data_IF_234417031492
#
_entry.id   IF_234417031492
#
_cell.length_a   1.000
_cell.length_b   1.000
_cell.length_c   1.000
_cell.angle_alpha   90.00
_cell.angle_beta   90.00
_cell.angle_gamma   90.00
#
_symmetry.space_group_name_H-M   'P 1'
#
loop_
_entity.id
_entity.type
_entity.pdbx_description
1 polymer ?
#
# COMPACT_ATOMS: atom_id res chain seq x y z
N UNK A 1 1.82 0.51 7.58
CA UNK A 1 2.66 0.88 6.19
C UNK A 1 3.42 2.22 7.36
N UNK A 2 4.55 2.02 6.69
CA UNK A 2 5.51 3.48 7.29
C UNK A 2 6.16 4.16 6.57
N UNK A 3 6.90 5.33 6.83
CA UNK A 3 7.76 6.20 6.14
C UNK A 3 8.82 6.62 6.96
N UNK A 4 9.59 6.68 6.97
CA UNK A 4 11.25 6.74 8.35
C UNK A 4 10.71 6.68 9.61
N UNK A 5 10.34 5.57 9.82
CA UNK A 5 8.97 5.13 11.02
C UNK A 5 8.13 6.00 11.24
N UNK A 6 7.73 6.88 10.31
CA UNK A 6 6.52 7.05 10.64
C UNK A 6 5.57 6.55 9.93
N UNK A 7 3.95 6.61 10.70
CA UNK A 7 2.95 5.98 10.02
C UNK A 7 2.83 6.76 8.92
N UNK A 8 2.23 5.78 7.81
CA UNK A 8 1.06 6.30 6.93
C UNK A 8 -0.02 5.92 6.91
N UNK A 9 -0.06 4.68 6.97
CA UNK A 9 -1.63 3.42 7.31
C UNK A 9 -1.65 2.41 7.90
N UNK A 10 -2.26 2.00 8.74
CA UNK A 10 -2.59 0.54 8.85
C UNK A 10 -4.38 0.19 8.36
N UNK A 11 -4.09 0.05 7.01
CA UNK A 11 -5.67 -0.19 6.49
C UNK A 11 -5.90 -1.82 7.07
N UNK A 12 -6.73 -2.20 6.80
CA UNK A 12 -7.34 -3.60 7.19
C UNK A 12 -7.40 -4.01 5.83
N UNK A 13 -6.86 -5.01 5.53
CA UNK A 13 -7.08 -6.17 4.02
C UNK A 13 -8.11 -6.95 3.86
N UNK A 14 -9.47 -7.39 4.95
CA UNK A 14 -10.52 -8.00 5.18
C UNK A 14 -11.61 -7.12 5.12
N UNK A 15 -11.52 -5.68 4.91
CA UNK A 15 -12.97 -5.40 4.90
C UNK A 15 -13.17 -4.08 3.69
N UNK A 16 -13.73 -4.34 3.16
CA UNK A 16 -14.06 -3.01 1.88
C UNK A 16 -13.45 -3.48 0.46
N UNK A 17 -12.92 -5.08 0.71
CA UNK A 17 -12.74 -5.88 -0.18
C UNK A 17 -13.50 -5.55 -1.67
N UNK A 18 -13.68 -5.10 -2.37
CA UNK A 18 -14.95 -5.56 -3.81
C UNK A 18 -14.83 -6.48 -4.73
N UNK A 19 -13.59 -7.10 -4.78
CA UNK A 19 -13.41 -8.36 -5.48
C UNK A 19 -12.25 -9.31 -4.51
N UNK A 20 -13.00 -10.44 -4.14
CA UNK A 20 -11.98 -11.79 -3.59
C UNK A 20 -11.45 -12.15 -4.71
N UNK A 21 -9.71 -12.56 -4.30
CA UNK A 21 -9.02 -13.42 -4.52
C UNK A 21 -9.63 -14.70 -6.15
N UNK A 22 -10.59 -14.87 -5.81
CA UNK A 22 -11.56 -15.99 -6.43
C UNK A 22 -12.23 -15.31 -8.24
N UNK A 23 -12.40 -14.38 -7.29
CA UNK A 23 -13.32 -13.29 -8.45
C UNK A 23 -12.03 -12.67 -9.31
N UNK A 24 -10.58 -12.03 -8.85
CA UNK A 24 -9.89 -11.44 -9.27
C UNK A 24 -8.66 -12.98 -10.75
N UNK A 25 -8.89 -13.91 -9.90
CA UNK A 25 -8.40 -14.78 -10.65
C UNK A 25 -9.18 -15.26 -12.03
N UNK A 26 -10.18 -15.31 -11.62
CA UNK A 26 -11.55 -16.08 -12.61
C UNK A 26 -11.30 -14.81 -13.67
N UNK A 27 -11.07 -13.45 -13.22
CA UNK A 27 -11.28 -12.59 -14.40
C UNK A 27 -10.02 -12.37 -15.29
N UNK A 28 -8.73 -13.13 -14.90
CA UNK A 28 -7.74 -13.02 -15.33
C UNK A 28 -7.59 -14.24 -16.13
N UNK A 29 -8.06 -15.30 -15.72
CA UNK A 29 -8.28 -16.40 -16.60
C UNK A 29 -8.62 -16.20 -17.92
N UNK A 30 -10.38 -15.46 -18.35
CA UNK A 30 -10.59 -15.23 -19.13
C UNK A 30 -10.08 -15.01 -20.00
N UNK A 31 -8.87 -14.77 -20.05
CA UNK A 31 -8.77 -13.85 -21.69
C UNK A 31 -7.32 -14.81 -21.46
N UNK A 32 -6.64 -15.28 -20.84
CA UNK A 32 -5.02 -16.26 -20.82
C UNK A 32 -4.86 -17.37 -19.81
N UNK A 33 -4.24 -18.05 -19.84
CA UNK A 33 -3.65 -18.97 -19.14
C UNK A 33 -2.98 -18.45 -17.99
N UNK A 34 -3.03 -18.98 -16.77
CA UNK A 34 -2.04 -18.64 -15.41
C UNK A 34 -1.93 -20.35 -15.26
N UNK A 35 -0.35 -19.62 -15.32
CA UNK A 35 0.95 -21.15 -14.88
C UNK A 35 0.88 -21.32 -13.54
N UNK A 36 1.36 -22.39 -12.98
CA UNK A 36 2.16 -22.47 -11.64
C UNK A 36 3.39 -21.41 -11.31
N UNK A 37 2.73 -21.17 -10.20
CA UNK A 37 4.27 -19.89 -9.89
C UNK A 37 3.74 -18.30 -10.25
N UNK A 38 2.37 -17.78 -11.06
CA UNK A 38 2.09 -16.49 -11.13
C UNK A 38 1.53 -16.53 -9.67
N UNK A 39 2.17 -14.60 -9.71
CA UNK A 39 1.96 -14.00 -8.23
C UNK A 39 0.85 -13.20 -9.10
N UNK A 40 -0.45 -12.98 -8.24
CA UNK A 40 -1.77 -11.77 -8.32
C UNK A 40 -1.40 -11.04 -7.19
N UNK A 41 -1.85 -9.68 -7.34
CA UNK A 41 -1.64 -8.68 -6.56
C UNK A 41 -3.08 -8.42 -6.51
N UNK A 42 -4.06 -7.95 -5.35
CA UNK A 42 -4.99 -7.44 -5.03
C UNK A 42 -5.24 -6.24 -5.31
N UNK A 43 -4.11 -5.47 -5.01
CA UNK A 43 -3.39 -3.96 -5.39
C UNK A 43 -3.96 -3.09 -4.34
N UNK A 44 -3.83 -2.21 -4.14
CA UNK A 44 -3.53 -1.24 -2.97
C UNK A 44 -4.66 -1.36 -1.81
N UNK A 45 -4.79 -1.96 -0.72
CA UNK A 45 -5.31 -1.57 0.39
C UNK A 45 -5.82 -0.48 0.92
N UNK A 46 -7.12 0.02 0.17
CA UNK A 46 -7.68 0.82 1.05
C UNK A 46 -9.00 1.04 1.90
N UNK A 47 -9.11 2.03 2.77
CA UNK A 47 -10.62 1.40 3.49
C UNK A 47 -11.15 3.23 3.53
N UNK A 48 -12.02 3.69 3.73
CA UNK A 48 -12.93 4.65 3.83
C UNK A 48 -12.86 5.55 4.93
N UNK A 49 -12.21 4.83 6.37
CA UNK A 49 -11.73 5.52 7.52
C UNK A 49 -10.96 6.13 7.09
N UNK A 50 -10.45 7.89 7.43
CA UNK A 50 -9.57 8.61 7.30
C UNK A 50 -8.35 8.01 8.59
N UNK A 51 -8.94 7.56 10.02
CA UNK A 51 -8.27 6.87 10.68
C UNK A 51 -7.18 5.61 10.44
N UNK A 52 -7.53 4.72 9.82
CA UNK A 52 -6.83 3.57 8.92
C UNK A 52 -5.74 3.93 7.97
N UNK A 53 -5.45 5.49 7.72
CA UNK A 53 -4.43 6.02 7.01
C UNK A 53 -4.57 5.76 5.65
N UNK A 54 -3.18 5.97 5.01
CA UNK A 54 -2.95 4.89 3.48
C UNK A 54 -2.00 4.16 3.16
N UNK A 55 -1.92 3.49 2.40
CA UNK A 55 -0.96 2.50 1.57
C UNK A 55 -0.31 2.78 0.42
N UNK A 56 -1.10 4.12 0.22
CA UNK A 56 -0.21 4.78 -1.20
C UNK A 56 -0.11 5.96 -1.29
N UNK A 57 0.48 6.92 -1.14
CA UNK A 57 1.13 8.25 -0.94
C UNK A 57 0.34 9.03 -1.72
N UNK A 58 -0.04 8.61 -3.03
CA UNK A 58 -1.08 9.37 -3.88
C UNK A 58 -2.07 9.44 -3.64
N UNK A 59 -2.80 8.66 -3.20
CA UNK A 59 -4.00 8.56 -1.98
C UNK A 59 -3.91 9.56 -1.01
N UNK A 60 -2.84 9.19 -0.41
CA UNK A 60 -2.92 10.19 1.19
C UNK A 60 -2.82 11.79 0.87
N UNK A 61 -1.91 11.79 -0.64
CA UNK A 61 -2.11 13.54 -0.83
C UNK A 61 -3.11 13.64 -1.71
N UNK A 62 -4.24 13.11 -1.87
CA UNK A 62 -5.48 12.96 -2.95
C UNK A 62 -6.79 13.37 -1.64
N UNK A 63 -6.80 13.29 -0.52
CA UNK A 63 -7.25 13.08 0.62
C UNK A 63 -6.83 14.47 1.51
N UNK A 64 -5.94 14.85 1.76
CA UNK A 64 -5.46 15.86 1.77
C UNK A 64 -5.67 17.06 1.56
N UNK A 65 -5.51 16.84 -0.11
CA UNK A 65 -6.23 18.18 -1.25
C UNK A 65 -7.95 18.20 -0.91
N UNK A 66 -8.61 17.44 -0.97
CA UNK A 66 -9.95 17.39 -0.96
C UNK A 66 -9.96 18.22 1.19
N UNK A 67 -9.49 17.40 1.76
CA UNK A 67 -9.45 18.18 3.25
C UNK A 67 -9.32 19.47 3.42
N UNK A 68 -8.65 20.15 1.79
CA UNK A 68 -8.24 21.86 1.67
C UNK A 68 -6.30 21.58 2.39
N UNK A 69 -6.07 21.14 2.41
CA UNK A 69 -4.28 21.09 2.55
C UNK A 69 -3.64 21.75 1.61
N UNK A 70 -3.14 22.71 2.19
CA UNK A 70 -2.38 23.44 0.76
C UNK A 70 -1.38 22.63 0.39
N UNK A 71 -0.51 22.45 -0.59
CA UNK A 71 0.47 21.67 -1.44
C UNK A 71 1.50 21.81 -0.99
N UNK A 72 2.55 22.62 -0.06
CA UNK A 72 3.70 22.52 1.00
C UNK A 72 3.16 21.77 1.88
N UNK A 73 2.65 21.23 2.44
CA UNK A 73 2.02 20.35 3.85
C UNK A 73 1.10 19.21 3.47
N UNK A 74 1.65 18.54 1.55
CA UNK A 74 0.28 17.38 1.51
C UNK A 74 1.85 16.60 1.84
N UNK A 75 1.64 15.47 1.95
CA UNK A 75 2.70 14.25 2.28
C UNK A 75 3.47 14.14 1.00
N UNK A 76 4.73 14.44 1.71
CA UNK A 76 5.74 14.14 0.18
C UNK A 76 6.28 13.45 -0.64
N UNK A 77 6.23 12.74 -1.42
CA UNK A 77 6.92 11.28 -2.20
C UNK A 77 8.20 11.25 -1.54
N UNK A 78 8.24 9.92 -1.63
CA UNK A 78 10.00 9.09 -1.06
C UNK A 78 10.69 10.16 -1.91
N UNK A 79 12.25 10.34 -1.06
CA UNK A 79 13.35 11.17 -1.65
C UNK A 79 14.18 9.75 -1.49
N UNK A 80 15.43 9.79 -2.29
CA UNK A 80 16.59 9.49 -1.64
C UNK A 80 16.78 8.88 -0.81
N UNK A 81 17.44 8.68 -0.21
CA UNK A 81 17.51 7.83 1.74
C UNK A 81 16.25 7.28 2.09
N UNK A 82 15.12 7.88 2.11
CA UNK A 82 13.78 7.41 2.89
C UNK A 82 13.76 6.02 2.67
N UNK A 83 13.22 5.35 4.00
CA UNK A 83 13.04 4.40 4.06
C UNK A 83 11.48 3.64 4.40
N UNK A 84 11.11 2.47 3.65
CA UNK A 84 9.77 2.31 4.01
C UNK A 84 9.49 0.79 4.59
N UNK A 85 8.62 1.06 5.53
CA UNK A 85 8.48 -0.30 5.83
C UNK A 85 6.64 -0.59 6.06
N UNK A 86 6.67 -1.82 5.58
CA UNK A 86 5.36 -2.74 5.07
C UNK A 86 5.47 -3.72 6.05
N UNK A 87 4.15 -4.19 7.12
CA UNK A 87 4.30 -5.72 7.62
C UNK A 87 2.72 -5.74 7.82
N UNK A 88 2.07 -7.32 8.35
CA UNK A 88 0.71 -7.18 8.28
C UNK A 88 0.79 -8.26 9.58
N UNK A 89 0.37 -7.41 10.32
CA UNK A 89 -0.20 -8.13 11.81
C UNK A 89 -0.86 -8.76 12.15
N UNK A 90 -1.15 -10.27 12.69
CA UNK A 90 -2.96 -10.88 13.59
C UNK A 90 -2.80 -9.68 14.57
N UNK A 91 -4.34 -9.95 14.75
CA UNK A 91 -5.05 -9.44 15.80
C UNK A 91 -4.52 -9.00 17.23
N UNK A 92 -3.06 -10.37 17.65
CA UNK A 92 -2.25 -10.13 18.69
C UNK A 92 -1.20 -9.06 18.41
N UNK A 93 -1.00 -8.07 17.30
CA UNK A 93 0.19 -7.78 16.63
C UNK A 93 1.43 -8.52 16.45
N UNK A 94 1.15 -9.90 16.17
CA UNK A 94 2.56 -10.12 15.57
C UNK A 94 2.31 -10.38 14.27
N UNK A 95 3.80 -10.36 13.45
CA UNK A 95 3.60 -10.38 12.18
C UNK A 95 3.48 -11.67 11.48
N UNK A 96 2.96 -11.41 10.32
CA UNK A 96 2.57 -12.76 9.63
C UNK A 96 3.32 -13.40 8.39
N UNK A 97 3.52 -12.41 8.06
CA UNK A 97 4.72 -12.35 6.70
C UNK A 97 6.13 -12.32 7.11
N UNK A 98 6.41 -11.63 8.07
CA UNK A 98 7.28 -10.56 8.23
C UNK A 98 7.46 -9.37 7.96
N UNK A 99 8.40 -8.50 7.70
CA UNK A 99 8.23 -7.19 7.27
C UNK A 99 9.13 -6.46 6.13
N UNK A 100 8.59 -5.81 4.91
CA UNK A 100 9.15 -5.95 4.03
C UNK A 100 10.22 -4.03 4.67
N UNK A 101 11.67 -3.65 4.62
CA UNK A 101 11.89 -3.00 5.11
C UNK A 101 13.09 -2.72 4.39
N UNK A 102 12.67 -1.38 3.28
CA UNK A 102 13.78 -1.19 2.33
C UNK A 102 14.18 0.12 2.07
N UNK A 103 15.24 0.90 2.06
CA UNK A 103 15.94 1.72 1.44
C UNK A 103 15.56 2.39 -0.07
N UNK A 104 15.25 3.60 0.01
CA UNK A 104 14.92 4.48 -1.11
C UNK A 104 16.15 5.32 -1.85
N UNK A 105 16.54 4.14 -3.32
CA UNK A 105 17.55 4.61 -3.55
C UNK A 105 17.25 5.59 -5.38
N UNK A 106 17.60 6.68 -5.40
CA UNK A 106 17.49 6.86 -6.75
C UNK A 106 18.80 6.93 -7.33
N UNK A 107 18.74 5.75 -8.73
CA UNK A 107 20.16 5.78 -9.27
C UNK A 107 20.25 7.46 -10.21
N UNK A 108 21.56 8.08 -10.16
CA UNK A 108 21.43 8.99 -11.13
C UNK A 108 21.90 8.68 -12.63
N UNK A 109 21.02 9.06 -13.39
CA UNK A 109 21.37 8.52 -14.81
C UNK A 109 22.80 9.30 -14.98
N UNK A 110 23.38 7.19 -14.82
CA UNK A 110 24.41 7.10 -15.51
C UNK A 110 25.28 7.37 -17.29
#
# INVERSE_FOLDING_TARGET
>A
VQVNGHRLGEPHANTEVIFDFGQIIAHLARTRGLCAGSIIGAGTISNASAAAGSACITEARVRQILDGVPEEQLCPYLRDGDTVRMEVCDAQGRTVFGAIDQPVRIDAPG
#
